data_IF_782957534489
#
_entry.id   IF_782957534489
#
_cell.length_a   1.000
_cell.length_b   1.000
_cell.length_c   1.000
_cell.angle_alpha   90.00
_cell.angle_beta   90.00
_cell.angle_gamma   90.00
#
_symmetry.space_group_name_H-M   'P 1'
#
loop_
_entity.id
_entity.type
_entity.pdbx_description
1 polymer ?
#
# COMPACT_ATOMS: atom_id res chain seq x y z
N UNK A 1 -16.48 -19.03 -19.01
CA UNK A 1 -15.70 -18.04 -19.39
C UNK A 1 -15.97 -16.74 -18.73
N UNK A 2 -15.48 -16.61 -17.76
CA UNK A 2 -15.88 -15.32 -17.02
C UNK A 2 -15.03 -14.02 -17.57
N UNK A 3 -15.79 -12.99 -18.05
CA UNK A 3 -15.43 -11.83 -18.61
C UNK A 3 -14.68 -10.98 -17.21
N UNK A 4 -13.29 -10.50 -17.83
CA UNK A 4 -12.97 -9.52 -16.82
C UNK A 4 -12.98 -8.10 -17.62
N UNK A 5 -13.73 -7.77 -17.03
CA UNK A 5 -14.14 -6.31 -17.35
C UNK A 5 -12.64 -5.51 -17.67
N UNK A 6 -12.17 -4.75 -18.33
CA UNK A 6 -11.19 -3.90 -18.33
C UNK A 6 -11.40 -2.72 -17.56
N UNK A 7 -11.52 -2.14 -16.39
CA UNK A 7 -11.29 -0.68 -16.06
C UNK A 7 -10.27 -0.25 -16.38
N UNK A 8 -10.70 0.56 -17.21
CA UNK A 8 -9.78 1.30 -17.73
C UNK A 8 -8.83 2.47 -16.59
N UNK A 9 -7.65 3.37 -17.19
CA UNK A 9 -7.34 3.90 -16.47
C UNK A 9 -7.87 5.62 -16.23
N UNK A 10 -8.46 5.80 -14.76
CA UNK A 10 -8.72 6.77 -14.50
C UNK A 10 -8.06 7.49 -13.68
N UNK A 11 -7.02 8.31 -14.86
CA UNK A 11 -6.31 9.65 -14.39
C UNK A 11 -7.54 10.66 -13.63
N UNK A 12 -7.60 10.36 -12.35
CA UNK A 12 -8.41 11.58 -11.53
C UNK A 12 -7.19 12.41 -10.89
N UNK A 13 -6.48 13.37 -12.17
CA UNK A 13 -5.89 14.75 -10.95
C UNK A 13 -6.40 15.27 -9.91
N UNK A 14 -6.79 14.83 -8.88
CA UNK A 14 -6.86 15.10 -7.99
C UNK A 14 -6.10 16.09 -7.42
N UNK A 15 -6.44 17.50 -7.91
CA UNK A 15 -5.67 18.87 -7.47
C UNK A 15 -6.71 19.44 -6.38
N UNK A 16 -6.41 18.99 -5.19
CA UNK A 16 -6.55 20.11 -3.93
C UNK A 16 -6.12 21.43 -3.72
N UNK A 17 -7.31 22.26 -4.63
CA UNK A 17 -7.39 23.46 -4.27
C UNK A 17 -7.81 24.04 -3.00
N UNK A 18 -6.41 24.10 -2.01
CA UNK A 18 -6.97 25.12 -0.76
C UNK A 18 -7.33 26.41 -1.31
N UNK A 19 -9.09 26.22 -1.04
CA UNK A 19 -9.69 27.32 -1.19
C UNK A 19 -9.83 28.08 0.77
N UNK A 20 -8.81 28.62 0.93
CA UNK A 20 -8.89 29.14 2.47
C UNK A 20 -9.77 30.82 2.43
N UNK A 21 -11.09 30.79 3.12
CA UNK A 21 -11.40 31.81 3.11
C UNK A 21 -10.59 33.03 3.51
N UNK A 22 -9.99 33.91 3.17
CA UNK A 22 -9.92 35.63 3.54
C UNK A 22 -10.31 36.47 2.96
N UNK A 23 -11.70 37.38 3.03
CA UNK A 23 -12.22 38.31 3.35
C UNK A 23 -12.23 39.33 4.57
N UNK A 24 -11.52 39.69 4.18
CA UNK A 24 -11.31 41.22 5.72
C UNK A 24 -12.14 42.20 5.00
N UNK A 25 -13.32 42.38 5.21
CA UNK A 25 -13.84 43.81 4.31
C UNK A 25 -13.31 45.00 4.83
N UNK A 26 -13.10 45.88 3.91
CA UNK A 26 -12.99 47.04 3.84
C UNK A 26 -14.29 48.20 4.10
N UNK A 27 -14.49 48.62 5.30
CA UNK A 27 -15.67 49.50 6.00
C UNK A 27 -15.36 50.63 6.57
N UNK A 28 -15.68 51.95 5.31
CA UNK A 28 -15.56 53.06 5.48
C UNK A 28 -15.17 53.82 6.77
N UNK A 29 -14.80 54.80 6.89
CA UNK A 29 -14.51 55.83 7.59
C UNK A 29 -15.54 56.94 6.72
N UNK A 30 -16.23 57.58 7.76
CA UNK A 30 -17.11 59.11 7.18
C UNK A 30 -16.78 60.05 8.21
N UNK A 31 -16.29 60.88 7.44
CA UNK A 31 -16.23 62.18 7.58
C UNK A 31 -17.21 63.05 8.36
N UNK A 32 -16.38 64.19 8.89
CA UNK A 32 -17.02 65.62 9.97
C UNK A 32 -18.08 66.37 9.19
N UNK A 33 -18.85 66.82 9.54
CA UNK A 33 -19.58 68.42 9.28
C UNK A 33 -19.21 69.23 10.57
N UNK A 34 -19.13 70.53 10.53
CA UNK A 34 -18.77 71.47 11.59
C UNK A 34 -19.70 72.28 12.62
N UNK A 35 -19.07 72.71 13.54
CA UNK A 35 -19.90 73.44 14.23
C UNK A 35 -19.34 74.85 15.13
N UNK A 36 -19.51 75.81 14.39
CA UNK A 36 -19.24 77.18 14.88
C UNK A 36 -18.00 77.77 16.16
N UNK A 37 -17.53 78.95 15.64
CA UNK A 37 -16.42 79.45 16.37
C UNK A 37 -17.33 80.40 17.56
N UNK A 38 -16.54 80.50 18.67
CA UNK A 38 -16.25 81.11 19.80
C UNK A 38 -15.41 81.83 20.35
N UNK A 39 -14.74 82.68 19.62
CA UNK A 39 -13.10 83.70 19.70
C UNK A 39 -13.24 83.75 21.32
N UNK A 40 -12.09 83.25 22.11
CA UNK A 40 -11.92 83.81 23.11
C UNK A 40 -10.54 84.53 23.18
N UNK A 41 -10.23 85.87 22.80
CA UNK A 41 -9.14 86.24 23.07
C UNK A 41 -9.03 86.39 24.67
N UNK A 42 -7.65 85.57 24.89
CA UNK A 42 -6.31 85.94 26.36
C UNK A 42 -5.34 84.57 26.32
N UNK A 43 -4.32 85.29 26.12
CA UNK A 43 -3.50 84.36 25.73
C UNK A 43 -2.84 83.55 24.48
N UNK A 44 -2.58 84.59 23.48
CA UNK A 44 -2.00 83.48 22.16
C UNK A 44 -0.27 83.39 21.64
N UNK A 45 0.88 84.22 22.85
CA UNK A 45 2.64 84.13 22.57
C UNK A 45 3.12 82.75 23.25
N UNK A 46 2.08 82.38 24.27
CA UNK A 46 2.65 81.18 24.50
C UNK A 46 2.45 79.86 24.66
N UNK A 47 0.52 80.03 23.72
CA UNK A 47 0.12 78.85 23.57
C UNK A 47 0.30 78.44 22.28
N UNK A 48 0.78 79.74 21.53
CA UNK A 48 1.36 79.32 19.85
C UNK A 48 2.65 78.36 19.76
N UNK A 49 3.21 78.86 20.75
CA UNK A 49 5.04 77.77 21.33
C UNK A 49 4.70 76.85 21.44
N UNK A 50 3.57 76.48 22.79
CA UNK A 50 2.96 74.96 22.61
C UNK A 50 2.41 74.35 21.43
N UNK A 51 1.59 74.89 21.15
CA UNK A 51 0.82 74.04 19.56
C UNK A 51 1.96 73.53 18.77
N UNK A 52 2.74 74.32 18.71
CA UNK A 52 3.78 73.95 18.02
C UNK A 52 4.78 72.83 18.03
N UNK A 53 4.95 73.12 19.28
CA UNK A 53 5.96 71.54 19.81
C UNK A 53 4.82 70.52 20.15
N UNK A 54 3.67 70.52 20.70
CA UNK A 54 2.66 69.36 20.54
C UNK A 54 2.63 68.96 18.79
N UNK A 55 2.65 70.10 17.97
CA UNK A 55 2.35 69.48 16.56
C UNK A 55 3.72 68.41 16.03
N UNK A 56 4.86 68.79 16.48
CA UNK A 56 6.20 68.07 16.60
C UNK A 56 6.21 66.56 17.34
N UNK A 57 5.76 67.26 18.30
CA UNK A 57 5.93 65.56 19.03
C UNK A 57 4.53 64.57 18.16
N UNK A 58 3.66 65.46 18.04
CA UNK A 58 2.07 63.92 17.25
C UNK A 58 3.23 63.95 15.79
N UNK A 59 3.78 64.85 15.10
CA UNK A 59 4.57 64.27 14.28
C UNK A 59 5.66 63.37 14.11
N UNK A 60 6.06 63.35 15.34
CA UNK A 60 7.64 62.39 16.00
C UNK A 60 7.02 61.17 16.34
N UNK A 61 6.37 61.22 16.83
CA UNK A 61 5.08 60.03 17.22
C UNK A 61 4.51 59.08 16.18
N UNK A 62 3.52 59.68 15.44
CA UNK A 62 3.55 59.49 14.16
C UNK A 62 4.58 58.76 13.09
N UNK A 63 5.65 59.27 13.24
CA UNK A 63 6.84 58.42 12.13
C UNK A 63 7.11 57.28 13.01
N UNK A 64 7.41 57.22 14.29
CA UNK A 64 7.77 56.01 14.90
C UNK A 64 6.73 55.17 14.92
N UNK A 65 5.62 55.32 15.05
CA UNK A 65 4.06 54.35 14.51
C UNK A 65 4.30 53.96 13.10
N UNK A 66 5.11 54.89 11.99
CA UNK A 66 4.99 54.50 11.08
C UNK A 66 6.44 53.51 10.98
N UNK A 67 7.40 54.10 11.35
CA UNK A 67 8.59 52.72 11.30
C UNK A 67 8.45 51.27 12.30
N UNK A 68 7.45 51.43 12.97
CA UNK A 68 7.30 50.22 13.92
C UNK A 68 6.52 49.62 13.01
N UNK A 69 4.91 50.09 12.23
CA UNK A 69 4.49 49.14 11.59
C UNK A 69 5.19 48.55 10.36
N UNK A 70 5.80 49.21 9.71
CA UNK A 70 6.77 49.11 8.56
C UNK A 70 7.64 47.78 8.64
N UNK A 71 8.67 48.14 10.00
CA UNK A 71 9.50 46.95 10.63
C UNK A 71 8.59 45.98 10.93
N UNK A 72 7.12 45.67 11.61
CA UNK A 72 6.29 44.50 11.45
C UNK A 72 5.91 44.17 10.41
N UNK A 73 6.05 44.14 9.53
CA UNK A 73 5.38 43.88 8.16
C UNK A 73 6.63 43.54 7.24
N UNK A 74 7.63 44.05 7.37
CA UNK A 74 8.97 43.17 6.90
C UNK A 74 9.57 42.01 7.27
N UNK A 75 9.09 42.06 8.91
CA UNK A 75 9.62 40.95 9.83
C UNK A 75 8.52 39.92 9.39
N UNK A 76 7.32 39.93 9.10
CA UNK A 76 6.16 38.80 8.74
C UNK A 76 6.41 38.37 7.24
N UNK A 77 6.97 39.11 6.45
CA UNK A 77 7.13 38.77 5.10
C UNK A 77 8.65 38.25 4.88
N UNK A 78 9.65 38.20 5.33
CA UNK A 78 10.66 37.49 5.87
C UNK A 78 10.46 36.26 6.43
N UNK A 79 9.44 35.90 7.46
CA UNK A 79 8.85 34.65 7.73
C UNK A 79 8.48 34.09 6.94
N UNK A 80 7.20 35.30 5.60
CA UNK A 80 6.50 34.11 5.06
C UNK A 80 7.30 33.58 3.62
N UNK A 81 8.74 34.66 3.28
CA UNK A 81 9.03 34.01 2.35
C UNK A 81 10.21 32.81 2.74
N UNK A 82 10.93 32.44 4.52
CA UNK A 82 11.25 31.47 4.78
C UNK A 82 10.41 29.89 4.57
N UNK A 83 8.80 30.18 5.17
CA UNK A 83 8.30 29.85 5.06
C UNK A 83 7.87 28.92 3.60
N UNK A 84 7.82 29.58 2.78
CA UNK A 84 7.78 29.42 1.41
C UNK A 84 8.24 28.68 0.59
N UNK A 85 9.58 29.12 1.59
CA UNK A 85 11.05 28.36 1.18
C UNK A 85 11.27 26.80 1.68
N UNK A 86 10.53 26.28 2.97
CA UNK A 86 10.71 25.31 3.69
C UNK A 86 9.20 24.38 3.23
N UNK A 87 8.01 25.25 2.35
CA UNK A 87 7.32 23.93 1.78
C UNK A 87 7.76 24.19 0.28
N UNK A 88 8.30 24.15 -0.66
CA UNK A 88 9.18 24.17 -1.41
C UNK A 88 10.44 22.90 -1.64
N UNK A 89 11.36 23.18 -0.30
CA UNK A 89 11.86 21.83 -0.34
C UNK A 89 10.74 20.81 0.19
N UNK A 90 10.05 21.03 1.26
CA UNK A 90 9.26 19.76 1.69
C UNK A 90 8.31 19.45 0.09
N UNK A 91 7.74 20.21 -0.76
CA UNK A 91 7.19 19.39 -1.72
C UNK A 91 8.50 18.64 -2.57
N UNK A 92 9.05 19.41 -2.96
CA UNK A 92 10.38 18.42 -3.60
C UNK A 92 10.35 17.11 -2.79
N UNK A 93 11.10 16.62 -1.47
CA UNK A 93 10.93 15.66 -0.80
C UNK A 93 9.75 14.85 -1.30
N UNK A 94 8.62 15.28 -1.30
CA UNK A 94 7.34 14.29 -1.11
C UNK A 94 7.33 13.55 -2.21
N UNK A 95 7.19 14.53 -3.50
CA UNK A 95 6.88 14.09 -4.89
C UNK A 95 8.24 13.26 -5.22
N UNK A 96 9.84 13.23 -4.58
CA UNK A 96 10.98 12.43 -4.56
C UNK A 96 10.49 11.00 -3.85
N UNK A 97 9.92 10.81 -2.90
CA UNK A 97 9.63 9.88 -1.89
C UNK A 97 8.26 9.15 -3.13
N UNK A 98 7.23 9.88 -3.46
CA UNK A 98 6.74 9.17 -4.05
C UNK A 98 6.75 8.39 -5.74
N UNK A 99 8.00 9.40 -6.30
CA UNK A 99 8.53 8.77 -7.32
C UNK A 99 9.33 7.33 -6.92
N UNK A 100 9.98 7.47 -5.83
CA UNK A 100 10.81 6.28 -5.33
C UNK A 100 9.51 4.76 -4.96
N UNK A 101 8.98 5.49 -4.41
CA UNK A 101 8.04 4.32 -4.07
C UNK A 101 6.74 3.45 -5.14
N UNK A 102 6.61 4.63 -6.35
CA UNK A 102 6.35 4.02 -7.65
C UNK A 102 7.04 3.06 -8.31
N UNK A 103 8.25 3.43 -7.97
CA UNK A 103 9.95 2.71 -8.65
C UNK A 103 9.64 1.14 -7.87
N UNK A 104 9.57 1.62 -6.56
CA UNK A 104 9.47 -0.01 -5.80
C UNK A 104 8.14 -1.30 -6.16
N UNK A 105 7.41 -0.15 -6.60
CA UNK A 105 5.85 -1.26 -7.00
C UNK A 105 6.06 -1.75 -8.35
N UNK A 106 6.90 -0.97 -9.19
CA UNK A 106 6.95 -1.01 -10.50
C UNK A 106 7.79 -2.12 -10.53
N UNK A 107 8.82 -2.58 -9.50
CA UNK A 107 10.30 -3.28 -9.59
C UNK A 107 9.38 -4.58 -8.72
N UNK A 108 8.73 -4.56 -8.25
CA UNK A 108 7.89 -5.74 -7.25
C UNK A 108 6.99 -6.52 -8.60
N UNK A 109 6.16 -5.76 -9.06
CA UNK A 109 5.44 -6.20 -9.95
C UNK A 109 6.36 -7.04 -11.31
N UNK A 110 7.54 -6.08 -11.78
CA UNK A 110 8.59 -7.15 -12.26
C UNK A 110 8.50 -8.20 -12.01
N UNK A 111 9.24 -8.35 -10.83
CA UNK A 111 9.33 -9.64 -9.55
C UNK A 111 8.77 -10.73 -10.08
N UNK A 112 7.32 -10.24 -10.09
CA UNK A 112 5.80 -11.34 -9.62
C UNK A 112 5.64 -11.83 -11.01
N UNK A 113 5.94 -10.98 -11.94
CA UNK A 113 5.36 -11.51 -13.24
C UNK A 113 6.65 -12.58 -13.57
N UNK A 114 7.73 -12.19 -13.59
CA UNK A 114 8.71 -12.98 -13.79
C UNK A 114 9.26 -14.11 -13.12
N UNK A 115 8.36 -14.10 -11.95
CA UNK A 115 8.36 -15.09 -10.77
C UNK A 115 7.24 -16.28 -11.38
N UNK A 116 6.35 -15.65 -11.59
CA UNK A 116 4.71 -16.29 -12.00
C UNK A 116 4.94 -16.92 -13.46
N UNK A 117 5.88 -16.38 -14.62
CA UNK A 117 6.44 -16.71 -15.89
C UNK A 117 7.42 -18.06 -15.70
N UNK A 118 8.77 -18.00 -14.60
CA UNK A 118 9.73 -18.59 -14.37
C UNK A 118 9.37 -19.97 -13.75
N UNK A 119 8.75 -19.80 -12.64
CA UNK A 119 8.20 -20.89 -11.42
C UNK A 119 7.15 -21.41 -11.42
N UNK A 120 7.67 -22.79 -11.78
CA UNK A 120 6.18 -23.64 -11.77
C UNK A 120 5.11 -23.13 -10.89
N UNK A 121 3.95 -23.43 -11.49
CA UNK A 121 2.52 -23.01 -10.60
C UNK A 121 2.16 -24.81 -9.78
N UNK A 122 2.21 -24.98 -8.24
CA UNK A 122 2.01 -26.11 -7.71
C UNK A 122 0.68 -26.28 -8.06
N UNK A 123 0.48 -27.60 -8.62
CA UNK A 123 -0.86 -28.18 -9.14
C UNK A 123 -0.98 -29.80 -7.86
N UNK A 124 -1.73 -29.51 -7.13
CA UNK A 124 -2.05 -30.37 -6.26
C UNK A 124 -1.37 -30.27 -4.63
N UNK A 125 -1.49 -31.04 -3.78
CA UNK A 125 -0.60 -30.81 -2.05
C UNK A 125 0.92 -30.55 -2.14
N UNK A 126 1.37 -31.48 -2.90
CA UNK A 126 3.02 -32.10 -2.62
C UNK A 126 3.88 -30.65 -3.27
N UNK A 127 5.10 -31.06 -3.23
CA UNK A 127 5.92 -30.36 -3.49
C UNK A 127 7.11 -31.13 -4.97
N UNK A 128 6.93 -30.47 -6.08
CA UNK A 128 7.93 -31.00 -7.31
C UNK A 128 9.18 -31.64 -6.65
N UNK A 129 9.72 -32.82 -6.88
CA UNK A 129 10.65 -33.14 -6.91
C UNK A 129 11.26 -33.37 -8.13
N UNK A 130 12.57 -32.68 -9.00
CA UNK A 130 12.22 -33.37 -10.69
C UNK A 130 12.74 -34.77 -10.10
N UNK A 131 12.76 -35.69 -11.91
CA UNK A 131 13.65 -36.75 -11.62
C UNK A 131 14.69 -37.14 -11.67
N UNK A 132 15.57 -37.46 -10.90
CA UNK A 132 17.20 -38.14 -10.71
C UNK A 132 17.12 -38.99 -11.33
N UNK A 133 17.89 -38.98 -12.48
CA UNK A 133 18.26 -40.45 -13.47
C UNK A 133 18.91 -41.35 -12.29
N UNK A 134 19.02 -42.14 -12.24
CA UNK A 134 19.62 -43.17 -11.45
C UNK A 134 21.04 -43.67 -12.18
N UNK A 135 22.26 -43.23 -11.91
CA UNK A 135 23.78 -43.32 -12.30
C UNK A 135 24.34 -44.63 -11.90
N UNK A 136 24.49 -45.34 -12.94
CA UNK A 136 24.77 -46.72 -12.80
C UNK A 136 26.42 -46.76 -12.35
N UNK A 137 26.99 -46.71 -11.39
CA UNK A 137 28.73 -47.03 -11.24
C UNK A 137 29.45 -47.80 -11.92
N UNK A 138 30.15 -47.53 -12.35
CA UNK A 138 31.22 -48.81 -13.29
C UNK A 138 30.87 -50.16 -12.21
N UNK A 139 31.57 -49.96 -10.87
CA UNK A 139 30.64 -51.51 -10.21
C UNK A 139 29.87 -52.45 -10.20
N UNK A 140 28.29 -51.63 -10.57
CA UNK A 140 27.34 -52.10 -10.57
C UNK A 140 27.08 -52.37 -12.01
N UNK A 141 27.84 -51.85 -13.32
CA UNK A 141 27.34 -52.07 -14.16
C UNK A 141 27.84 -53.62 -14.83
N UNK A 142 26.54 -54.01 -15.53
CA UNK A 142 27.14 -55.62 -15.86
C UNK A 142 28.23 -55.97 -16.58
N UNK A 143 28.75 -56.82 -16.63
CA UNK A 143 30.20 -57.60 -17.44
C UNK A 143 29.12 -57.54 -18.86
N UNK A 144 28.31 -57.87 -18.91
CA UNK A 144 27.04 -58.26 -20.41
C UNK A 144 26.15 -57.00 -20.48
N UNK A 145 25.82 -56.69 -21.41
CA UNK A 145 24.75 -55.56 -22.33
C UNK A 145 23.14 -56.63 -22.11
N UNK A 146 23.23 -58.16 -22.17
CA UNK A 146 22.56 -59.13 -22.22
C UNK A 146 21.86 -59.13 -20.62
N UNK A 147 22.71 -58.60 -20.07
CA UNK A 147 22.07 -58.87 -18.34
C UNK A 147 21.67 -57.30 -18.10
N UNK A 148 21.69 -56.80 -18.94
CA UNK A 148 20.62 -55.14 -18.79
C UNK A 148 19.33 -55.59 -18.59
N UNK A 149 18.25 -55.71 -17.74
CA UNK A 149 17.13 -55.46 -17.51
C UNK A 149 16.82 -54.20 -18.06
N UNK A 150 15.72 -54.34 -18.94
CA UNK A 150 14.78 -52.92 -19.11
C UNK A 150 14.70 -52.04 -18.44
N UNK A 151 15.08 -50.97 -18.21
CA UNK A 151 14.99 -50.69 -16.46
C UNK A 151 13.08 -49.76 -16.70
N UNK A 152 12.32 -50.53 -17.26
CA UNK A 152 11.28 -50.20 -16.94
C UNK A 152 10.35 -49.24 -15.62
N UNK A 153 10.61 -49.42 -14.49
CA UNK A 153 10.21 -48.57 -13.86
C UNK A 153 11.01 -47.29 -13.66
N UNK A 154 12.09 -47.48 -14.30
CA UNK A 154 12.93 -45.85 -14.29
C UNK A 154 11.99 -44.79 -14.88
N UNK A 155 11.47 -45.63 -16.45
CA UNK A 155 10.70 -44.71 -17.87
C UNK A 155 9.13 -44.07 -17.36
N UNK A 156 8.75 -45.24 -16.47
CA UNK A 156 7.29 -44.66 -16.08
C UNK A 156 7.38 -43.61 -14.97
N UNK A 157 8.66 -43.09 -14.18
CA UNK A 157 8.24 -42.53 -13.55
C UNK A 157 9.13 -41.09 -13.65
N UNK A 158 9.99 -40.99 -15.06
CA UNK A 158 10.42 -40.03 -15.64
C UNK A 158 9.07 -39.06 -16.50
N UNK A 159 8.34 -40.03 -17.16
CA UNK A 159 6.92 -39.79 -17.75
C UNK A 159 6.26 -38.95 -16.53
N UNK A 160 5.89 -39.25 -15.60
CA UNK A 160 5.12 -39.02 -14.35
C UNK A 160 5.69 -37.92 -14.31
N UNK A 161 6.78 -37.80 -13.61
CA UNK A 161 7.25 -36.27 -13.05
C UNK A 161 7.56 -35.42 -14.90
N UNK A 162 7.56 -35.72 -15.86
CA UNK A 162 7.50 -34.86 -17.23
C UNK A 162 6.16 -34.16 -17.06
N UNK A 163 4.78 -35.24 -16.60
CA UNK A 163 3.79 -34.96 -17.22
C UNK A 163 3.23 -33.95 -15.45
N UNK A 164 3.82 -34.04 -14.59
CA UNK A 164 3.71 -32.98 -13.59
C UNK A 164 4.57 -31.70 -13.35
N UNK A 165 5.73 -31.81 -14.01
CA UNK A 165 6.48 -30.68 -14.49
C UNK A 165 5.93 -29.82 -15.54
N UNK A 166 4.60 -30.33 -16.87
CA UNK A 166 3.74 -29.55 -17.07
C UNK A 166 2.65 -29.17 -16.79
N UNK A 167 2.65 -29.45 -15.47
CA UNK A 167 1.38 -28.89 -14.59
C UNK A 167 0.02 -29.78 -14.91
N UNK A 168 0.17 -31.29 -15.79
CA UNK A 168 -0.80 -32.14 -16.72
C UNK A 168 -1.14 -32.83 -15.51
N UNK A 169 -0.49 -33.51 -14.50
CA UNK A 169 -0.46 -34.19 -13.36
C UNK A 169 -0.65 -33.57 -12.17
N UNK A 170 -1.37 -33.95 -11.26
CA UNK A 170 -1.50 -33.08 -9.73
C UNK A 170 -0.35 -33.75 -9.11
N UNK A 171 0.32 -33.38 -8.05
CA UNK A 171 1.58 -34.02 -7.24
C UNK A 171 0.58 -34.11 -6.04
N UNK A 172 0.15 -35.74 -5.52
CA UNK A 172 0.41 -35.68 -4.43
C UNK A 172 1.21 -35.45 -2.95
N UNK A 173 0.45 -35.47 -2.15
CA UNK A 173 0.72 -34.62 -1.02
C UNK A 173 1.26 -35.77 0.44
N UNK A 174 1.85 -35.38 1.18
CA UNK A 174 1.99 -36.48 2.34
C UNK A 174 0.91 -37.28 2.95
N UNK A 175 -0.27 -36.99 2.41
CA UNK A 175 -1.76 -37.43 2.31
C UNK A 175 -1.57 -39.15 1.38
N UNK A 176 -0.45 -40.18 2.03
CA UNK A 176 -0.70 -41.25 1.82
C UNK A 176 -1.61 -42.08 1.44
N UNK A 177 -2.26 -42.68 1.11
CA UNK A 177 -3.52 -43.25 1.07
C UNK A 177 -4.63 -43.03 1.70
N UNK A 178 -5.80 -42.73 1.62
CA UNK A 178 -7.23 -42.90 2.00
C UNK A 178 -6.99 -44.36 2.28
N UNK A 179 -6.42 -44.37 3.33
CA UNK A 179 -7.24 -45.52 4.79
C UNK A 179 -8.53 -45.38 4.23
N UNK A 180 -9.35 -46.54 3.71
CA UNK A 180 -10.30 -45.78 3.95
C UNK A 180 -11.20 -46.38 5.48
N UNK A 181 -10.76 -44.77 6.21
CA UNK A 181 -11.36 -45.10 7.25
C UNK A 181 -12.92 -45.61 7.57
N UNK A 182 -13.09 -46.87 7.89
CA UNK A 182 -13.75 -47.88 8.13
C UNK A 182 -14.87 -47.07 9.43
N UNK A 183 -15.29 -45.86 9.12
CA UNK A 183 -16.01 -44.98 9.97
C UNK A 183 -17.20 -45.74 10.27
N UNK A 184 -17.46 -46.39 9.79
CA UNK A 184 -18.98 -47.60 9.60
C UNK A 184 -18.47 -48.85 10.55
N UNK A 185 -18.73 -48.94 11.77
CA UNK A 185 -18.36 -50.53 12.19
C UNK A 185 -19.03 -51.57 10.58
N UNK A 186 -18.45 -52.48 10.59
CA UNK A 186 -19.00 -53.73 9.53
C UNK A 186 -18.98 -54.33 11.11
N UNK A 187 -20.90 -54.60 10.93
CA UNK A 187 -21.76 -55.58 11.37
C UNK A 187 -21.53 -57.08 10.87
N UNK A 188 -20.66 -57.50 11.70
CA UNK A 188 -20.59 -59.27 11.10
C UNK A 188 -22.33 -59.86 11.75
N UNK A 189 -22.59 -60.34 10.98
CA UNK A 189 -23.47 -61.34 11.09
C UNK A 189 -23.44 -63.00 11.01
N UNK A 190 -23.35 -63.71 11.89
CA UNK A 190 -23.43 -65.07 11.08
C UNK A 190 -24.50 -65.84 10.22
N UNK A 191 -24.28 -66.33 9.05
CA UNK A 191 -25.41 -66.80 8.48
C UNK A 191 -26.14 -67.73 9.25
N UNK A 192 -27.31 -67.89 8.94
CA UNK A 192 -28.45 -68.70 9.69
C UNK A 192 -27.78 -70.08 9.41
N UNK A 193 -27.40 -70.86 8.05
CA UNK A 193 -27.27 -72.16 8.03
C UNK A 193 -25.85 -72.41 9.14
N UNK A 194 -25.23 -71.56 9.95
CA UNK A 194 -23.96 -71.92 10.78
C UNK A 194 -24.39 -71.86 11.78
N UNK A 195 -25.44 -71.44 12.21
CA UNK A 195 -25.77 -71.19 13.66
C UNK A 195 -26.54 -72.29 14.18
N UNK A 196 -25.88 -72.83 15.48
CA UNK A 196 -26.30 -74.09 15.73
C UNK A 196 -27.67 -74.24 16.52
N UNK A 197 -28.73 -74.82 15.62
CA UNK A 197 -29.89 -74.90 16.37
C UNK A 197 -29.87 -75.46 17.96
N UNK A 198 -30.29 -74.67 19.12
CA UNK A 198 -30.52 -75.12 20.33
C UNK A 198 -31.92 -75.28 20.51
N UNK A 199 -32.37 -76.46 21.75
CA UNK A 199 -33.97 -76.92 21.13
C UNK A 199 -35.19 -75.77 21.74
N UNK A 200 -34.55 -74.65 22.42
CA UNK A 200 -35.66 -73.61 22.11
C UNK A 200 -35.39 -72.45 21.89
N UNK A 201 -34.77 -72.59 20.04
CA UNK A 201 -35.31 -71.78 18.87
C UNK A 201 -35.90 -72.48 18.00
N UNK A 202 -36.93 -71.66 18.14
CA UNK A 202 -38.59 -71.62 17.25
C UNK A 202 -38.57 -71.10 15.96
N UNK A 203 -38.63 -72.06 15.15
CA UNK A 203 -38.79 -72.27 12.99
C UNK A 203 -39.37 -71.12 13.15
N UNK A 204 -39.44 -70.01 12.16
CA UNK A 204 -40.49 -69.20 11.47
C UNK A 204 -39.85 -69.69 9.82
#
# INVERSE_FOLDING_TARGET
MMNFLILGDCKEDLKFTIEGPLSIGEVKTEVEEPVENEEIKIEEKDNEKLRTRLRLKKKKNLKQIQNSTTKVVDNQKKIQKQQLQSLKSLTKNVNSEHAQHLNKIKLKNKQWKIKNLTTRKKLGRGKFEPYEEPVITPKELPASLRCLTSASNSLIQERVKSLQQRNILSIGGANKTTNIKNKLKIKFVEKRSVKSITEDSEII
#
